data_IF_240511800005
#
_entry.id   IF_240511800005
#
_cell.length_a   1.000
_cell.length_b   1.000
_cell.length_c   1.000
_cell.angle_alpha   90.00
_cell.angle_beta   90.00
_cell.angle_gamma   90.00
#
_symmetry.space_group_name_H-M   'P 1'
#
loop_
_entity.id
_entity.type
_entity.pdbx_description
1 polymer ?
#
# COMPACT_ATOMS: atom_id res chain seq x y z
N UNK A 1 -4.71 -12.23 -3.53
CA UNK A 1 -3.26 -11.54 -2.72
C UNK A 1 -2.10 -12.99 -3.06
N UNK A 2 -1.14 -12.41 -3.83
CA UNK A 2 -0.23 -13.86 -3.87
C UNK A 2 1.01 -13.05 -3.16
N UNK A 3 1.48 -13.81 -1.98
CA UNK A 3 2.41 -12.99 -1.48
C UNK A 3 3.76 -14.14 -1.79
N UNK A 4 4.86 -13.40 -1.66
CA UNK A 4 6.43 -14.55 -1.91
C UNK A 4 7.48 -13.97 -1.14
N UNK A 5 8.32 -14.75 -0.49
CA UNK A 5 9.42 -14.68 0.01
C UNK A 5 10.39 -14.64 -0.77
N UNK A 6 11.26 -13.73 -1.16
CA UNK A 6 12.15 -13.53 -1.83
C UNK A 6 13.52 -13.22 -0.92
N UNK A 7 14.84 -13.55 -1.57
CA UNK A 7 16.30 -13.27 -1.24
C UNK A 7 16.61 -11.83 -2.16
N UNK A 8 17.39 -11.32 -1.34
CA UNK A 8 18.50 -10.34 -1.66
C UNK A 8 19.86 -10.78 -1.88
N UNK A 9 19.80 -10.75 -3.60
CA UNK A 9 20.83 -11.38 -4.43
C UNK A 9 22.40 -10.63 -3.80
N UNK A 10 23.43 -11.07 -4.12
CA UNK A 10 24.96 -10.33 -3.77
C UNK A 10 25.48 -8.94 -4.11
N UNK A 11 24.29 -8.21 -5.02
CA UNK A 11 23.90 -7.33 -5.90
C UNK A 11 23.15 -6.30 -4.97
N UNK A 12 22.61 -6.62 -4.06
CA UNK A 12 21.57 -5.69 -3.57
C UNK A 12 20.82 -5.85 -4.78
N UNK A 13 20.48 -6.71 -5.59
CA UNK A 13 18.63 -6.80 -5.80
C UNK A 13 17.81 -7.48 -5.70
N UNK A 14 16.42 -7.13 -5.36
CA UNK A 14 15.68 -7.70 -5.33
C UNK A 14 14.72 -8.35 -6.47
N UNK A 15 14.65 -9.99 -6.68
CA UNK A 15 14.29 -11.03 -7.32
C UNK A 15 12.39 -10.77 -7.68
N UNK A 16 12.14 -10.57 -8.60
CA UNK A 16 11.02 -10.34 -8.59
C UNK A 16 10.31 -12.02 -9.09
N UNK A 17 9.86 -13.09 -7.93
CA UNK A 17 9.18 -14.05 -8.49
C UNK A 17 8.87 -14.30 -10.37
N UNK A 18 9.22 -15.35 -10.56
CA UNK A 18 8.35 -15.27 -12.30
C UNK A 18 6.80 -15.09 -12.68
N UNK A 19 5.94 -16.20 -11.64
CA UNK A 19 4.80 -16.04 -11.50
C UNK A 19 4.10 -14.63 -11.28
N UNK A 20 5.32 -13.41 -10.92
CA UNK A 20 4.92 -12.32 -10.29
C UNK A 20 5.21 -11.17 -11.74
N UNK A 21 5.82 -11.42 -12.63
CA UNK A 21 6.50 -10.89 -13.83
C UNK A 21 5.58 -11.20 -14.61
N UNK A 22 4.32 -11.17 -14.46
CA UNK A 22 3.55 -11.17 -15.98
C UNK A 22 2.68 -9.88 -16.38
N UNK A 23 3.03 -8.82 -15.28
CA UNK A 23 2.36 -7.79 -15.54
C UNK A 23 3.92 -6.68 -15.75
N UNK A 24 5.04 -6.96 -15.74
CA UNK A 24 6.00 -6.12 -16.04
C UNK A 24 6.85 -6.62 -17.50
N UNK A 25 6.85 -5.47 -18.00
CA UNK A 25 7.68 -5.57 -19.84
C UNK A 25 9.10 -5.19 -19.61
N UNK A 26 10.18 -5.48 -20.41
CA UNK A 26 11.59 -5.61 -20.52
C UNK A 26 11.59 -4.19 -20.68
N UNK A 27 12.30 -3.65 -20.34
CA UNK A 27 12.66 -2.17 -20.34
C UNK A 27 11.68 -0.79 -19.14
N UNK A 28 10.63 -1.68 -18.81
CA UNK A 28 9.97 -0.88 -18.21
C UNK A 28 9.95 -0.04 -16.98
N UNK A 29 9.68 1.07 -17.15
CA UNK A 29 10.51 2.07 -15.86
C UNK A 29 9.45 1.55 -14.42
N UNK A 30 10.39 1.33 -13.30
CA UNK A 30 9.94 1.27 -11.82
C UNK A 30 10.12 2.48 -11.21
N UNK A 31 8.94 2.93 -10.12
CA UNK A 31 9.20 3.98 -8.91
C UNK A 31 9.33 3.52 -7.74
N UNK A 32 10.28 3.77 -7.35
CA UNK A 32 10.88 3.01 -6.01
C UNK A 32 10.46 4.32 -4.93
N UNK A 33 9.55 3.72 -4.01
CA UNK A 33 9.39 4.35 -2.64
C UNK A 33 9.50 4.00 -1.45
N UNK A 34 10.39 4.70 -0.62
CA UNK A 34 10.94 4.31 0.62
C UNK A 34 9.50 5.02 1.34
N UNK A 35 8.97 4.20 2.19
CA UNK A 35 8.13 4.78 3.27
C UNK A 35 8.38 4.15 5.12
N UNK A 36 9.27 4.68 5.75
CA UNK A 36 9.54 4.00 7.03
C UNK A 36 10.47 2.77 6.46
N UNK A 37 9.93 1.43 6.79
CA UNK A 37 10.59 0.51 6.85
C UNK A 37 10.09 -0.37 5.34
N UNK A 38 8.67 -0.01 4.88
CA UNK A 38 8.55 -0.46 3.53
C UNK A 38 8.97 0.44 2.25
N UNK A 39 9.07 -0.81 1.33
CA UNK A 39 9.41 -0.44 0.15
C UNK A 39 8.02 -0.47 -1.02
N UNK A 40 7.87 0.26 -1.83
CA UNK A 40 6.56 0.97 -2.69
C UNK A 40 7.15 0.59 -3.60
N UNK A 41 6.37 -0.70 -5.19
CA UNK A 41 7.50 -0.41 -6.20
C UNK A 41 5.62 -0.22 -6.99
N UNK A 42 6.17 0.74 -7.90
CA UNK A 42 4.81 0.97 -8.70
C UNK A 42 5.43 1.44 -10.62
N UNK A 43 4.90 1.03 -11.71
CA UNK A 43 5.41 1.52 -13.06
C UNK A 43 5.46 2.94 -12.84
N UNK A 44 5.89 3.44 -14.02
CA UNK A 44 5.81 5.31 -14.12
C UNK A 44 4.61 5.05 -15.22
N UNK A 45 4.04 3.98 -15.56
CA UNK A 45 2.78 4.58 -16.63
C UNK A 45 2.02 4.08 -15.40
N UNK A 46 1.40 3.92 -14.52
CA UNK A 46 0.47 3.53 -13.51
C UNK A 46 0.54 4.91 -12.66
N UNK A 47 1.86 5.57 -12.42
CA UNK A 47 1.83 6.95 -11.86
C UNK A 47 1.23 8.31 -12.98
N UNK A 48 -0.65 8.12 -12.62
CA UNK A 48 -1.38 9.06 -12.86
C UNK A 48 -1.06 10.43 -12.04
N UNK A 49 -2.07 11.69 -12.67
CA UNK A 49 -1.36 12.37 -12.03
C UNK A 49 -2.23 12.87 -10.58
N UNK A 50 -2.67 11.55 -9.62
CA UNK A 50 -2.77 11.51 -8.90
C UNK A 50 -1.91 10.78 -7.71
N UNK A 51 -0.56 10.71 -8.32
CA UNK A 51 0.33 10.10 -7.32
C UNK A 51 0.56 10.34 -6.21
N UNK A 52 0.49 11.76 -5.59
CA UNK A 52 0.63 12.18 -4.26
C UNK A 52 -0.95 11.11 -3.52
N UNK A 53 -1.54 11.33 -4.39
CA UNK A 53 -2.95 10.90 -3.43
C UNK A 53 -2.90 9.32 -3.64
N UNK A 54 -2.76 8.90 -4.06
CA UNK A 54 -1.95 7.71 -3.93
C UNK A 54 -0.98 6.75 -3.33
N UNK A 55 -0.60 7.70 -2.40
CA UNK A 55 0.55 7.36 -1.01
C UNK A 55 0.35 7.89 -0.74
N UNK A 56 -0.48 9.17 -0.50
CA UNK A 56 -1.10 9.42 0.86
C UNK A 56 -2.27 8.47 0.94
N UNK A 57 -3.13 7.71 0.30
CA UNK A 57 -4.13 7.05 0.79
C UNK A 57 -3.69 5.42 0.93
N UNK A 58 -2.23 5.53 0.72
CA UNK A 58 -1.36 3.75 1.14
C UNK A 58 -1.07 4.00 2.41
N UNK A 59 -0.63 5.20 2.85
CA UNK A 59 -0.13 5.59 4.31
C UNK A 59 -1.27 5.83 4.91
N UNK A 60 -2.47 6.61 5.06
CA UNK A 60 -3.68 6.72 5.45
C UNK A 60 -4.43 5.23 5.91
N UNK A 61 -4.28 4.62 5.01
CA UNK A 61 -4.68 3.08 4.91
C UNK A 61 -3.82 1.86 5.66
N UNK A 62 -2.36 2.19 5.94
CA UNK A 62 -1.63 1.18 7.03
C UNK A 62 -1.97 2.19 8.39
N UNK A 63 -2.01 3.25 8.65
CA UNK A 63 -1.66 3.67 9.93
C UNK A 63 -3.56 3.31 10.18
N UNK A 64 -4.60 3.44 9.94
CA UNK A 64 -5.82 3.19 10.13
C UNK A 64 -5.75 1.62 10.58
N UNK A 65 -5.10 0.69 9.33
CA UNK A 65 -4.82 -0.77 9.86
C UNK A 65 -4.15 -1.21 10.98
N UNK A 66 -3.15 -0.56 11.28
CA UNK A 66 -2.51 -0.82 12.36
C UNK A 66 -3.20 0.10 13.92
N UNK A 67 -3.99 0.99 13.85
CA UNK A 67 -4.26 1.81 15.33
C UNK A 67 -5.80 0.90 15.08
N UNK A 68 -6.71 0.25 14.16
CA UNK A 68 -7.55 -0.92 14.63
C UNK A 68 -6.86 -2.22 15.21
N UNK A 69 -5.84 -2.89 14.63
CA UNK A 69 -5.18 -3.84 15.48
C UNK A 69 -4.60 -3.56 16.61
N UNK A 70 -4.32 -2.52 17.12
CA UNK A 70 -3.79 -1.85 18.54
C UNK A 70 -5.09 -1.56 19.19
N UNK A 71 -6.77 -1.78 18.59
CA UNK A 71 -8.13 -1.47 19.38
C UNK A 71 -8.45 0.19 19.31
N UNK A 72 -6.83 0.67 18.96
CA UNK A 72 -7.27 1.96 18.74
C UNK A 72 -9.27 2.18 18.10
N UNK A 73 -10.04 2.02 18.25
CA UNK A 73 -11.47 1.71 17.14
C UNK A 73 -12.05 2.31 18.34
N UNK A 74 -13.89 3.11 17.93
CA UNK A 74 -15.01 3.35 19.12
C UNK A 74 -15.79 2.10 18.15
N UNK A 75 -16.48 1.01 19.33
CA UNK A 75 -17.55 0.44 18.92
C UNK A 75 -18.66 1.05 19.66
N UNK A 76 -19.66 1.11 18.61
CA UNK A 76 -21.24 1.88 18.87
C UNK A 76 -21.88 0.79 17.96
N UNK A 77 -23.70 1.30 18.98
CA UNK A 77 -24.81 0.71 18.34
C UNK A 77 -24.68 1.58 16.59
N UNK A 78 -25.11 1.04 15.73
CA UNK A 78 -25.65 1.72 14.56
C UNK A 78 -26.42 2.46 14.58
N UNK A 79 -27.84 3.19 15.29
CA UNK A 79 -28.43 4.02 15.56
C UNK A 79 -27.45 5.35 16.10
N UNK A 80 -26.54 5.23 16.89
CA UNK A 80 -25.91 5.89 17.37
C UNK A 80 -24.96 6.44 16.11
N UNK A 81 -23.98 5.76 15.72
CA UNK A 81 -23.36 6.23 14.54
C UNK A 81 -24.21 7.01 13.32
N UNK A 82 -25.40 6.62 12.92
CA UNK A 82 -26.03 7.81 12.29
C UNK A 82 -26.63 9.02 12.97
N UNK A 83 -26.73 8.96 14.15
CA UNK A 83 -26.84 10.15 14.51
C UNK A 83 -25.42 11.13 14.64
N UNK A 84 -24.48 10.59 15.04
CA UNK A 84 -22.91 11.23 15.00
C UNK A 84 -22.69 11.49 13.66
N UNK A 85 -23.21 11.17 12.31
CA UNK A 85 -22.85 11.46 10.98
C UNK A 85 -24.11 12.60 10.62
N UNK A 86 -25.30 13.10 11.15
CA UNK A 86 -26.14 14.06 10.82
C UNK A 86 -25.40 15.12 11.26
N UNK A 87 -24.53 15.32 12.36
CA UNK A 87 -24.00 16.27 13.18
C UNK A 87 -22.58 16.92 12.24
N UNK A 88 -22.39 16.30 11.43
CA UNK A 88 -21.23 16.36 10.63
C UNK A 88 -21.57 17.30 9.35
#
# INVERSE_FOLDING_TARGET
MNIAITKLSSKGQIVIPSEMRGNFSEGEKLVIIKNGEQLILKKVSDLGKNFEEDIAFAKKTEEAWQSYERGEFISRPADKFLEDLEKC
#
